data_IF_885144208760
#
_entry.id   IF_885144208760
#
_cell.length_a   1.000
_cell.length_b   1.000
_cell.length_c   1.000
_cell.angle_alpha   90.00
_cell.angle_beta   90.00
_cell.angle_gamma   90.00
#
_symmetry.space_group_name_H-M   'P 1'
#
loop_
_entity.id
_entity.type
_entity.pdbx_description
1 polymer ?
#
# COMPACT_ATOMS: atom_id res chain seq x y z
N UNK A 1 9.09 7.56 15.83
CA UNK A 1 9.00 6.17 14.81
C UNK A 1 10.27 5.39 15.21
N UNK A 2 10.10 3.84 15.42
CA UNK A 2 10.98 3.25 15.10
C UNK A 2 12.36 3.21 14.76
N UNK A 3 13.26 3.12 14.95
CA UNK A 3 14.40 2.51 13.63
C UNK A 3 14.05 1.83 12.82
N UNK A 4 13.05 0.84 12.42
CA UNK A 4 12.65 0.30 11.83
C UNK A 4 11.40 0.70 10.48
N UNK A 5 11.13 1.26 11.28
CA UNK A 5 10.12 2.34 10.45
C UNK A 5 10.64 3.16 9.58
N UNK A 6 12.10 4.04 10.17
CA UNK A 6 13.04 4.48 9.20
C UNK A 6 13.20 4.49 8.16
N UNK A 7 13.63 3.31 8.72
CA UNK A 7 14.41 2.09 7.66
C UNK A 7 13.80 2.02 5.99
N UNK A 8 12.53 1.17 6.17
CA UNK A 8 11.06 0.98 5.82
C UNK A 8 11.13 2.09 5.15
N UNK A 9 10.68 3.26 5.08
CA UNK A 9 10.36 3.96 4.75
C UNK A 9 11.76 4.81 3.73
N UNK A 10 12.51 5.17 4.53
CA UNK A 10 13.20 5.05 3.28
C UNK A 10 13.45 4.39 1.69
N UNK A 11 13.75 3.31 2.21
CA UNK A 11 13.66 2.16 1.40
C UNK A 11 12.60 2.20 -0.08
N UNK A 12 10.92 2.26 0.71
CA UNK A 12 10.29 2.85 0.12
C UNK A 12 10.24 3.91 -1.10
N UNK A 13 10.61 5.34 -0.29
CA UNK A 13 11.23 6.54 -1.28
C UNK A 13 12.17 6.34 -2.13
N UNK A 14 13.15 5.29 -1.72
CA UNK A 14 14.34 5.42 -2.61
C UNK A 14 14.07 4.51 -4.03
N UNK A 15 12.46 3.67 -3.43
CA UNK A 15 12.26 2.70 -4.64
C UNK A 15 11.63 4.02 -5.92
N UNK A 16 10.70 4.36 -5.04
CA UNK A 16 9.55 5.64 -5.84
C UNK A 16 10.59 6.60 -6.76
N UNK A 17 11.65 6.88 -6.65
CA UNK A 17 12.61 8.17 -6.78
C UNK A 17 13.07 7.49 -7.64
N UNK A 18 13.80 5.94 -7.50
CA UNK A 18 14.01 5.40 -8.87
C UNK A 18 12.78 5.21 -9.82
N UNK A 19 11.80 5.30 -9.72
CA UNK A 19 10.54 4.86 -11.01
C UNK A 19 10.40 6.52 -11.38
N UNK A 20 10.03 7.35 -10.63
CA UNK A 20 10.44 8.51 -11.46
C UNK A 20 11.36 9.03 -11.99
N UNK A 21 12.43 8.37 -11.75
CA UNK A 21 13.36 8.43 -12.79
C UNK A 21 13.96 8.02 -13.79
N UNK A 22 13.30 6.65 -13.72
CA UNK A 22 12.87 5.74 -15.03
C UNK A 22 11.69 5.82 -15.76
N UNK A 23 10.62 6.09 -15.15
CA UNK A 23 10.04 6.40 -16.35
C UNK A 23 9.00 7.73 -16.26
N UNK A 24 9.16 8.50 -17.56
CA UNK A 24 9.31 9.88 -17.54
C UNK A 24 7.69 9.89 -17.79
N UNK A 25 6.63 9.30 -17.85
CA UNK A 25 5.26 9.45 -18.29
C UNK A 25 4.35 8.71 -16.43
N UNK A 26 5.23 8.92 -15.65
CA UNK A 26 5.09 8.78 -14.03
C UNK A 26 3.54 9.93 -13.74
N UNK A 27 2.59 9.18 -13.16
CA UNK A 27 1.79 10.21 -12.71
C UNK A 27 1.80 11.56 -11.82
N UNK A 28 2.10 10.86 -11.59
CA UNK A 28 2.69 12.02 -10.13
C UNK A 28 4.35 11.77 -9.35
N UNK A 29 5.25 12.90 -9.38
CA UNK A 29 6.36 12.62 -9.34
C UNK A 29 6.67 13.16 -7.84
N UNK A 30 6.04 13.98 -7.07
CA UNK A 30 6.38 14.42 -6.23
C UNK A 30 6.15 13.84 -4.79
N UNK A 31 5.11 12.85 -4.33
CA UNK A 31 4.57 12.35 -2.95
C UNK A 31 4.41 11.05 -3.88
N UNK A 32 3.76 9.94 -2.31
CA UNK A 32 3.42 8.37 -2.87
C UNK A 32 1.94 8.78 -3.13
N UNK A 33 1.63 7.93 -3.70
CA UNK A 33 0.07 8.08 -3.94
C UNK A 33 -0.87 7.46 -3.18
N UNK A 34 -0.22 6.08 -2.32
CA UNK A 34 -1.33 5.91 -1.39
C UNK A 34 -0.70 5.90 -0.09
N UNK A 35 -1.40 6.49 1.22
CA UNK A 35 -1.33 6.43 2.56
C UNK A 35 -1.45 4.45 3.35
N UNK A 36 -0.79 4.57 3.83
CA UNK A 36 -0.93 3.26 5.26
C UNK A 36 -0.30 3.52 6.60
N UNK A 37 -1.44 3.28 7.36
CA UNK A 37 -1.50 4.41 9.29
C UNK A 37 -0.64 3.24 9.43
N UNK A 38 -0.76 2.00 9.66
CA UNK A 38 0.25 0.67 9.61
C UNK A 38 1.71 1.09 10.07
N UNK A 39 2.26 1.48 9.04
CA UNK A 39 3.37 1.99 8.88
C UNK A 39 3.57 3.25 9.09
N UNK A 40 2.87 4.58 9.46
CA UNK A 40 2.74 5.84 9.28
C UNK A 40 3.27 6.17 7.96
N UNK A 41 2.88 5.98 7.09
CA UNK A 41 3.19 6.11 5.42
C UNK A 41 2.18 7.08 5.08
N UNK A 42 2.98 8.08 4.74
CA UNK A 42 1.78 9.18 3.89
C UNK A 42 2.34 9.41 2.71
N UNK A 43 0.80 9.57 2.10
CA UNK A 43 0.87 10.06 0.56
C UNK A 43 -0.48 10.74 0.18
N UNK A 44 -0.62 10.81 -1.02
CA UNK A 44 -1.58 12.08 -1.51
C UNK A 44 -3.28 11.36 -1.03
N UNK A 45 -3.44 10.06 -1.03
CA UNK A 45 -5.00 9.26 -1.07
C UNK A 45 -4.99 9.11 0.43
N UNK A 46 -5.83 8.53 0.50
CA UNK A 46 -6.39 8.11 1.84
C UNK A 46 -5.85 6.95 1.86
N UNK A 47 -5.76 6.53 3.37
CA UNK A 47 -5.26 5.36 4.19
C UNK A 47 -5.85 4.09 3.78
N UNK A 48 -4.98 3.01 3.70
CA UNK A 48 -5.62 2.10 3.03
C UNK A 48 -6.75 1.52 4.37
N UNK A 49 -6.61 1.96 5.69
CA UNK A 49 -7.78 1.55 6.65
C UNK A 49 -8.59 2.21 6.72
N UNK A 50 -8.82 3.79 6.03
CA UNK A 50 -10.17 4.69 6.12
C UNK A 50 -10.80 3.71 4.80
N UNK A 51 -9.90 3.49 3.85
CA UNK A 51 -10.47 3.32 2.69
C UNK A 51 -11.47 2.03 2.97
N UNK A 52 -10.87 1.46 3.72
CA UNK A 52 -11.37 0.05 4.28
C UNK A 52 -12.40 -0.09 5.30
N UNK A 53 -12.27 0.94 5.77
CA UNK A 53 -13.40 1.62 6.45
C UNK A 53 -14.91 1.93 5.50
N UNK A 54 -14.50 3.63 5.29
CA UNK A 54 -15.35 3.79 4.56
C UNK A 54 -16.01 3.07 3.09
N UNK A 55 -14.93 2.01 2.39
CA UNK A 55 -15.88 1.14 1.61
C UNK A 55 -16.65 0.08 1.67
N UNK A 56 -16.56 -0.02 3.23
CA UNK A 56 -16.88 -1.44 3.84
C UNK A 56 -16.79 -2.63 3.42
N UNK A 57 -14.88 -2.98 3.32
CA UNK A 57 -14.37 -3.81 2.55
C UNK A 57 -13.73 -4.43 3.58
N UNK A 58 -13.71 -4.62 4.69
CA UNK A 58 -13.95 -5.35 5.97
C UNK A 58 -14.95 -6.29 6.20
N UNK A 59 -16.02 -6.42 5.57
CA UNK A 59 -17.00 -7.69 5.45
C UNK A 59 -16.25 -8.96 4.73
N UNK A 60 -15.05 -8.64 3.65
CA UNK A 60 -14.51 -9.66 2.97
C UNK A 60 -13.51 -9.83 3.90
N UNK A 61 -13.37 -9.65 5.23
CA UNK A 61 -11.83 -10.58 5.79
C UNK A 61 -12.48 -11.23 6.60
N UNK A 62 -11.39 -12.56 6.02
CA UNK A 62 -12.19 -14.15 6.33
C UNK A 62 -10.86 -14.52 6.04
N UNK A 63 -10.51 -15.46 7.19
CA UNK A 63 -9.24 -16.22 6.66
C UNK A 63 -9.17 -17.26 5.84
N UNK A 64 -10.67 -18.00 5.38
CA UNK A 64 -10.67 -18.93 3.91
C UNK A 64 -10.56 -18.28 2.96
N UNK A 65 -10.35 -16.88 3.06
CA UNK A 65 -10.90 -16.22 1.28
C UNK A 65 -9.33 -15.81 0.89
N UNK A 66 -9.14 -16.12 -0.47
CA UNK A 66 -8.21 -15.88 -1.22
C UNK A 66 -8.49 -14.48 -1.94
N UNK A 67 -7.33 -13.57 -2.08
CA UNK A 67 -8.15 -12.18 -2.76
C UNK A 67 -7.24 -11.87 -3.87
N UNK A 68 -7.41 -11.68 -4.70
CA UNK A 68 -6.47 -10.92 -5.79
C UNK A 68 -6.99 -9.24 -5.89
N UNK A 69 -5.64 -8.43 -5.55
CA UNK A 69 -5.96 -6.85 -5.56
C UNK A 69 -5.13 -6.29 -7.24
N UNK A 70 -5.66 -5.95 -8.13
CA UNK A 70 -5.44 -5.47 -9.73
C UNK A 70 -5.14 -3.91 -8.88
N UNK A 71 -3.89 -3.57 -9.74
CA UNK A 71 -3.33 -2.41 -9.70
C UNK A 71 -3.29 -2.07 -7.86
N UNK A 72 -2.36 -2.96 -7.03
CA UNK A 72 -2.18 -2.91 -6.10
C UNK A 72 -1.18 -1.59 -5.68
N UNK A 73 -0.50 -1.29 -7.02
CA UNK A 73 0.05 0.06 -6.37
C UNK A 73 1.64 -0.68 -5.73
N UNK A 74 2.02 0.15 -4.40
CA UNK A 74 2.80 -0.62 -3.61
C UNK A 74 2.28 -1.32 -2.63
N UNK A 75 1.18 -2.00 -3.35
CA UNK A 75 0.86 -3.86 -2.49
C UNK A 75 0.44 -3.40 -0.93
N UNK A 76 -0.02 -1.80 -0.76
CA UNK A 76 -0.28 -1.88 0.93
C UNK A 76 -1.84 -2.42 1.15
N UNK A 77 -2.38 -2.78 0.38
CA UNK A 77 -4.03 -3.13 0.22
C UNK A 77 -3.29 -4.94 0.47
N UNK A 78 -2.46 -5.72 -0.37
CA UNK A 78 -2.42 -6.97 -0.12
C UNK A 78 -1.78 -7.44 0.93
N UNK A 79 -0.53 -6.31 1.84
CA UNK A 79 -0.56 -6.18 3.16
C UNK A 79 -1.33 -6.54 4.50
N UNK A 80 -2.58 -5.46 4.30
CA UNK A 80 -3.45 -5.38 5.15
C UNK A 80 -4.40 -6.44 5.12
N UNK A 81 -4.90 -7.12 3.82
CA UNK A 81 -6.02 -7.60 3.57
C UNK A 81 -5.07 -9.18 4.24
N UNK A 82 -3.74 -9.79 3.91
CA UNK A 82 -2.90 -10.60 4.08
C UNK A 82 -2.67 -10.60 5.96
N UNK A 83 -3.27 -10.23 6.55
CA UNK A 83 -3.45 -10.43 7.91
C UNK A 83 -4.60 -10.88 8.55
N UNK A 84 -5.49 -10.98 7.31
CA UNK A 84 -6.87 -11.12 8.10
C UNK A 84 -7.43 -12.24 6.78
N UNK A 85 -6.85 -12.74 5.73
CA UNK A 85 -7.25 -13.40 5.15
C UNK A 85 -5.48 -14.79 4.27
N UNK A 86 -6.37 -15.81 3.86
CA UNK A 86 -5.72 -16.93 3.78
C UNK A 86 -4.42 -16.45 2.84
N UNK A 87 -4.85 -16.33 1.33
CA UNK A 87 -3.82 -15.68 0.46
C UNK A 87 -4.06 -14.47 -0.02
N UNK A 88 -3.27 -13.44 -0.29
CA UNK A 88 -3.26 -12.18 -0.97
C UNK A 88 -2.47 -12.42 -2.19
N UNK A 89 -2.74 -12.16 -3.28
CA UNK A 89 -2.06 -11.60 -4.56
C UNK A 89 -2.51 -10.42 -5.07
N UNK A 90 -0.96 -9.37 -5.20
CA UNK A 90 -1.13 -8.38 -5.68
C UNK A 90 -0.72 -8.12 -6.84
N UNK A 91 -1.24 -7.66 -8.27
CA UNK A 91 -0.53 -7.23 -9.16
C UNK A 91 -0.80 -5.89 -9.92
N UNK A 92 0.75 -5.17 -10.29
CA UNK A 92 0.59 -3.90 -10.81
C UNK A 92 0.94 -4.31 -12.07
#
# INVERSE_FOLDING_TARGET
>A
MTKNLRLLHKTIYSLINEEVRSNNVSYNKREPYQSYERIKFNGLRWSVEKRIREYGLDRFFNPESKVLDIGSNFGFFVCEFALHCNLVHGIE
#
